data_IF_760564241004
#
_entry.id   IF_760564241004
#
_cell.length_a   1.000
_cell.length_b   1.000
_cell.length_c   1.000
_cell.angle_alpha   90.00
_cell.angle_beta   90.00
_cell.angle_gamma   90.00
#
_symmetry.space_group_name_H-M   'P 1'
#
loop_
_entity.id
_entity.type
_entity.pdbx_description
1 polymer ?
#
# COMPACT_ATOMS: atom_id res chain seq x y z
N UNK A 1 -4.31 15.86 4.66
CA UNK A 1 -5.15 15.33 3.66
C UNK A 1 -4.50 13.78 3.51
N UNK A 2 -5.98 13.25 3.75
CA UNK A 2 -5.41 11.88 3.96
C UNK A 2 -5.66 10.64 2.66
N UNK A 3 -5.92 11.63 1.77
CA UNK A 3 -6.00 10.86 0.35
C UNK A 3 -5.50 12.02 -0.68
N UNK A 4 -4.45 11.65 -1.70
CA UNK A 4 -4.12 12.06 -3.00
C UNK A 4 -5.34 10.93 -3.68
N UNK A 5 -4.96 11.69 -5.17
CA UNK A 5 -5.67 11.09 -6.28
C UNK A 5 -5.28 11.62 -7.15
N UNK A 6 -4.32 10.16 -8.05
CA UNK A 6 -3.55 10.55 -9.55
C UNK A 6 -4.80 10.10 -10.90
N UNK A 7 -4.51 11.27 -11.74
CA UNK A 7 -5.46 11.19 -13.09
C UNK A 7 -4.02 10.90 -14.15
N UNK A 8 -4.76 10.29 -15.47
CA UNK A 8 -4.17 10.09 -16.31
C UNK A 8 -5.06 11.50 -17.69
N UNK A 9 -4.19 11.45 -18.39
CA UNK A 9 -4.41 12.67 -19.62
C UNK A 9 -5.78 12.72 -19.88
N UNK A 10 -6.63 11.98 -19.79
CA UNK A 10 -8.22 11.67 -20.27
C UNK A 10 -8.68 11.55 -18.81
N UNK A 11 -8.00 12.31 -17.54
CA UNK A 11 -9.21 12.38 -16.39
C UNK A 11 -9.83 11.49 -15.91
N UNK A 12 -8.79 10.50 -15.88
CA UNK A 12 -9.21 9.28 -15.52
C UNK A 12 -8.48 8.59 -13.57
N UNK A 13 -8.91 8.00 -13.47
CA UNK A 13 -8.51 8.18 -11.66
C UNK A 13 -7.55 6.62 -12.26
N UNK A 14 -6.14 7.13 -11.62
CA UNK A 14 -5.34 5.44 -12.25
C UNK A 14 -4.87 5.21 -10.84
N UNK A 15 -4.77 6.12 -9.82
CA UNK A 15 -4.74 5.56 -8.26
C UNK A 15 -4.94 5.92 -7.03
N UNK A 16 -4.65 5.72 -5.98
CA UNK A 16 -5.94 6.34 -4.95
C UNK A 16 -4.17 6.13 -3.49
N UNK A 17 -3.76 7.51 -3.09
CA UNK A 17 -2.63 6.95 -2.06
C UNK A 17 -3.44 7.53 -0.80
N UNK A 18 -3.58 6.24 0.33
CA UNK A 18 -4.26 7.03 1.61
C UNK A 18 -3.01 7.08 2.40
N UNK A 19 -3.19 8.20 3.63
CA UNK A 19 -2.75 8.23 4.54
C UNK A 19 -3.14 8.74 5.54
N UNK A 20 -2.83 8.10 7.11
CA UNK A 20 -3.56 8.95 8.50
C UNK A 20 -4.33 10.45 8.19
N UNK A 21 -5.50 11.09 8.45
CA UNK A 21 -6.30 10.21 8.97
C UNK A 21 -7.14 9.17 8.74
N UNK A 22 -7.02 8.65 7.23
CA UNK A 22 -7.84 7.98 6.40
C UNK A 22 -8.01 6.37 7.50
N UNK A 23 -9.42 6.25 7.25
CA UNK A 23 -9.35 4.75 7.17
C UNK A 23 -9.91 4.04 6.65
N UNK A 24 -8.87 2.83 6.45
CA UNK A 24 -8.47 2.02 5.15
C UNK A 24 -8.53 0.88 5.56
N UNK A 25 -9.57 -0.26 5.33
CA UNK A 25 -9.77 -1.48 5.66
C UNK A 25 -9.50 -2.64 4.78
N UNK A 26 -8.77 -3.55 4.78
CA UNK A 26 -8.04 -4.77 3.84
C UNK A 26 -8.82 -6.00 4.08
N UNK A 27 -9.26 -6.57 3.45
CA UNK A 27 -9.63 -8.31 3.93
C UNK A 27 -10.03 -8.03 5.76
N UNK A 28 -10.44 -6.95 5.92
CA UNK A 28 -11.53 -6.24 7.15
C UNK A 28 -10.21 -6.28 8.63
N UNK A 29 -8.98 -5.55 8.17
CA UNK A 29 -7.80 -5.37 8.67
C UNK A 29 -8.04 -3.71 8.70
N UNK A 30 -8.13 -2.99 9.51
CA UNK A 30 -7.55 -1.58 9.88
C UNK A 30 -5.88 -1.33 8.93
N UNK A 31 -5.53 -1.21 8.22
CA UNK A 31 -4.18 -1.33 8.10
C UNK A 31 -3.18 -0.08 8.15
N UNK A 32 -4.01 1.18 8.78
CA UNK A 32 -3.06 2.09 9.49
C UNK A 32 -3.09 1.49 10.98
N UNK A 33 -3.62 0.22 11.85
CA UNK A 33 -3.39 0.15 12.85
C UNK A 33 -3.07 -0.94 13.04
N UNK A 34 -1.95 -1.55 12.07
CA UNK A 34 -0.93 -2.45 11.95
C UNK A 34 0.24 -2.62 11.83
N UNK A 35 1.54 -3.24 12.48
CA UNK A 35 2.68 -2.57 11.86
C UNK A 35 2.74 -2.90 10.40
N UNK A 36 3.71 -2.48 10.08
CA UNK A 36 4.46 -2.74 8.41
C UNK A 36 4.33 -4.54 8.40
N UNK A 37 5.29 -5.09 9.47
CA UNK A 37 5.53 -6.45 9.37
C UNK A 37 4.38 -7.65 9.38
N UNK A 38 3.32 -6.74 9.92
CA UNK A 38 1.69 -7.17 9.86
C UNK A 38 1.43 -7.18 8.33
N UNK A 39 1.43 -6.08 8.20
CA UNK A 39 0.90 -5.95 6.49
C UNK A 39 1.90 -6.54 5.55
N UNK A 40 2.90 -6.88 6.00
CA UNK A 40 3.80 -7.81 4.99
C UNK A 40 3.31 -9.02 4.87
N UNK A 41 3.38 -9.76 6.16
CA UNK A 41 2.60 -11.01 6.49
C UNK A 41 1.47 -11.34 5.73
N UNK A 42 0.71 -10.30 6.19
CA UNK A 42 -0.95 -9.99 5.25
C UNK A 42 -0.49 -10.72 3.81
N UNK A 43 -0.14 -9.73 3.49
CA UNK A 43 0.12 -9.38 1.67
C UNK A 43 1.14 -10.76 1.14
N UNK A 44 1.57 -11.08 2.18
CA UNK A 44 2.87 -12.25 1.52
C UNK A 44 1.96 -13.57 1.95
N UNK A 45 0.88 -13.56 2.61
CA UNK A 45 0.06 -14.80 2.61
C UNK A 45 -0.82 -15.09 1.80
N UNK A 46 -1.56 -13.70 0.69
CA UNK A 46 -3.00 -13.87 -0.09
C UNK A 46 -2.10 -13.76 -1.39
N UNK A 47 -0.82 -13.26 -1.39
CA UNK A 47 -0.03 -13.39 -2.65
C UNK A 47 1.42 -13.47 -2.35
N UNK A 48 1.56 -14.52 -3.59
CA UNK A 48 3.43 -15.31 -3.36
C UNK A 48 4.27 -14.38 -4.08
N UNK A 49 3.95 -13.57 -4.83
CA UNK A 49 4.71 -12.62 -6.40
C UNK A 49 4.53 -11.04 -5.36
N UNK A 50 4.24 -10.59 -4.00
CA UNK A 50 4.99 -10.01 -3.82
C UNK A 50 6.45 -8.72 -4.42
N UNK A 51 6.59 -7.73 -4.69
CA UNK A 51 7.37 -7.32 -4.80
C UNK A 51 8.04 -6.71 -3.60
N UNK A 52 9.30 -6.66 -3.05
CA UNK A 52 9.76 -6.34 -1.47
C UNK A 52 10.61 -4.93 -2.12
N UNK A 53 10.84 -3.65 -1.98
CA UNK A 53 12.04 -3.10 -2.07
C UNK A 53 12.69 -1.98 -0.93
N UNK A 54 13.52 -1.29 -1.47
CA UNK A 54 13.59 -0.63 0.34
C UNK A 54 12.41 0.28 0.58
N UNK A 55 11.44 1.07 -0.01
CA UNK A 55 10.78 1.69 0.22
C UNK A 55 8.81 1.16 0.86
N UNK A 56 9.16 0.19 0.44
CA UNK A 56 8.30 -0.92 0.83
C UNK A 56 7.55 -2.24 0.17
N UNK A 57 6.42 -2.96 -0.31
CA UNK A 57 5.65 -3.72 -0.59
C UNK A 57 5.26 -3.34 -1.92
N UNK A 58 4.82 -4.26 -3.00
CA UNK A 58 3.82 -3.82 -4.26
C UNK A 58 3.06 -5.47 -4.39
N UNK A 59 1.94 -5.81 -4.26
CA UNK A 59 1.12 -6.70 -4.82
C UNK A 59 0.54 -6.35 -5.83
N UNK A 60 1.08 -6.61 -7.11
CA UNK A 60 0.36 -6.24 -8.57
C UNK A 60 -0.79 -7.07 -8.64
N UNK A 61 -1.03 -8.05 -7.99
CA UNK A 61 -1.85 -8.94 -8.06
C UNK A 61 -3.53 -8.24 -7.64
N UNK A 62 -3.40 -7.57 -6.62
CA UNK A 62 -4.30 -6.76 -5.97
C UNK A 62 -4.40 -5.64 -6.42
N UNK A 63 -3.17 -4.84 -6.81
CA UNK A 63 -3.31 -3.32 -7.37
C UNK A 63 -2.73 -2.47 -5.75
N UNK A 64 -2.12 -3.05 -5.06
CA UNK A 64 -2.08 -2.26 -3.71
C UNK A 64 -0.36 -2.31 -3.40
N UNK A 65 0.40 -0.89 -2.96
CA UNK A 65 1.67 -1.03 -2.58
C UNK A 65 1.19 -0.16 -1.24
N UNK A 66 2.21 -0.45 -0.27
CA UNK A 66 2.49 -0.13 0.96
C UNK A 66 3.66 0.52 1.27
N UNK A 67 3.94 1.83 1.57
CA UNK A 67 4.89 2.44 1.46
C UNK A 67 5.31 2.06 3.45
N UNK A 68 6.65 2.00 3.64
CA UNK A 68 6.69 2.29 4.94
C UNK A 68 8.59 2.39 4.92
N UNK A 69 9.24 3.03 4.21
CA UNK A 69 10.71 3.44 4.25
C UNK A 69 11.57 3.01 5.28
N UNK A 70 11.15 2.58 6.21
CA UNK A 70 12.44 2.39 7.74
C UNK A 70 11.76 0.84 7.86
N UNK A 71 11.18 0.31 7.31
CA UNK A 71 10.72 -1.19 7.27
C UNK A 71 11.90 -2.03 7.64
N UNK A 72 13.50 -1.75 7.14
CA UNK A 72 14.75 -2.48 7.49
C UNK A 72 14.63 -2.23 8.57
N UNK A 73 14.94 -1.38 9.36
CA UNK A 73 15.23 -0.78 10.80
C UNK A 73 14.30 -0.75 12.00
N UNK A 74 12.91 -0.56 11.45
CA UNK A 74 12.10 0.02 12.58
C UNK A 74 10.71 -0.99 11.54
N UNK A 75 10.89 -2.23 11.68
CA UNK A 75 9.68 -3.16 10.96
C UNK A 75 8.11 -3.03 11.41
N UNK A 76 8.24 -3.15 13.26
CA UNK A 76 6.79 -2.54 14.14
C UNK A 76 6.25 -1.02 13.86
N UNK A 77 6.97 -0.39 13.05
CA UNK A 77 6.12 1.18 12.87
C UNK A 77 4.62 0.89 12.37
N UNK A 78 3.84 1.65 11.95
CA UNK A 78 2.55 2.08 11.24
C UNK A 78 2.93 2.12 10.19
N UNK A 79 2.21 1.47 8.99
CA UNK A 79 2.60 1.70 7.49
C UNK A 79 2.14 3.39 7.63
N UNK A 80 3.05 3.77 6.79
CA UNK A 80 3.18 5.10 6.83
C UNK A 80 2.23 5.48 5.70
N UNK A 81 1.79 4.88 4.31
CA UNK A 81 0.93 5.06 3.34
C UNK A 81 0.47 3.81 2.78
N UNK A 82 -0.69 3.90 2.13
CA UNK A 82 -1.03 2.67 1.09
C UNK A 82 -1.82 3.07 -0.20
N UNK A 83 -1.32 2.55 -1.09
CA UNK A 83 -1.63 3.11 -2.72
C UNK A 83 -2.53 1.87 -2.90
N UNK A 84 -3.64 2.39 -3.80
CA UNK A 84 -4.53 1.34 -4.73
C UNK A 84 -4.23 1.88 -6.13
N UNK A 85 -3.84 0.90 -7.17
CA UNK A 85 -3.47 1.44 -8.38
C UNK A 85 -4.21 0.32 -9.43
N UNK A 86 -4.30 0.79 -10.35
CA UNK A 86 -4.68 -0.07 -11.86
C UNK A 86 -3.76 -0.50 -12.37
N UNK A 87 -3.97 -1.50 -13.24
CA UNK A 87 -3.30 -2.67 -13.73
C UNK A 87 -2.08 -1.74 -14.75
N UNK A 88 -1.28 -1.70 -14.81
CA UNK A 88 0.08 -1.11 -15.82
C UNK A 88 0.17 0.24 -15.31
N UNK A 89 -0.31 0.72 -13.75
CA UNK A 89 0.75 1.89 -13.45
C UNK A 89 1.65 1.99 -12.94
N UNK A 90 2.48 0.98 -12.71
CA UNK A 90 3.88 1.08 -12.68
C UNK A 90 4.61 0.56 -13.72
N UNK A 91 4.20 0.49 -14.84
CA UNK A 91 4.67 0.23 -16.42
C UNK A 91 5.52 1.23 -17.15
#
# INVERSE_FOLDING_TARGET
MGINIYYDSADKTIALEFYEPAQVAFNGIEIFNISASEAYKLMASLDKDIAIDGDGLTSFKFGIGVYEPNYEEEPFLPVEAIIIFIEGYYD
#
